data_IF_429898595302
#
_entry.id   IF_429898595302
#
_cell.length_a   1.000
_cell.length_b   1.000
_cell.length_c   1.000
_cell.angle_alpha   90.00
_cell.angle_beta   90.00
_cell.angle_gamma   90.00
#
_symmetry.space_group_name_H-M   'P 1'
#
loop_
_entity.id
_entity.type
_entity.pdbx_description
1 polymer ?
#
# COMPACT_ATOMS: atom_id res chain seq x y z
N UNK A 1 -0.88 -11.22 -34.05
CA UNK A 1 -0.90 -9.87 -33.82
C UNK A 1 -1.54 -8.95 -34.91
N UNK A 2 -3.12 -8.67 -35.21
CA UNK A 2 -3.64 -8.02 -36.03
C UNK A 2 -2.93 -7.08 -37.10
N UNK A 3 -3.31 -7.19 -37.85
CA UNK A 3 -2.98 -6.36 -39.07
C UNK A 3 -3.36 -4.52 -39.07
N UNK A 4 -4.42 -4.58 -38.48
CA UNK A 4 -4.50 -3.53 -38.34
C UNK A 4 -5.08 -2.99 -36.03
N UNK A 5 -5.02 -1.26 -36.05
CA UNK A 5 -5.64 -1.71 -34.47
C UNK A 5 -6.85 -2.03 -33.93
N UNK A 6 -7.14 -2.89 -33.25
CA UNK A 6 -8.14 -3.79 -32.47
C UNK A 6 -8.22 -3.31 -31.13
N UNK A 7 -9.78 -2.69 -30.70
CA UNK A 7 -10.00 -1.99 -30.05
C UNK A 7 -10.86 -3.34 -29.02
N UNK A 8 -11.47 -4.44 -29.77
CA UNK A 8 -12.41 -5.15 -29.11
C UNK A 8 -12.09 -6.13 -27.68
N UNK A 9 -13.05 -5.95 -27.02
CA UNK A 9 -13.02 -6.54 -26.03
C UNK A 9 -13.70 -7.92 -26.07
N UNK A 10 -13.69 -8.79 -26.58
CA UNK A 10 -14.72 -9.97 -27.07
C UNK A 10 -13.46 -11.12 -26.27
N UNK A 11 -14.22 -11.99 -25.27
CA UNK A 11 -13.70 -12.98 -24.48
C UNK A 11 -14.43 -14.22 -24.50
N UNK A 12 -14.02 -15.24 -25.47
CA UNK A 12 -14.83 -16.84 -25.56
C UNK A 12 -14.65 -17.70 -24.90
N UNK A 13 -15.31 -18.46 -24.41
CA UNK A 13 -15.08 -19.44 -23.27
C UNK A 13 -15.60 -20.97 -23.89
N UNK A 14 -15.19 -21.71 -24.24
CA UNK A 14 -15.73 -23.12 -25.22
C UNK A 14 -16.24 -23.83 -24.44
N UNK A 15 -17.21 -24.59 -23.99
CA UNK A 15 -17.69 -25.78 -23.11
C UNK A 15 -16.85 -26.90 -24.07
N UNK A 16 -16.61 -27.96 -23.16
CA UNK A 16 -16.37 -29.37 -23.38
C UNK A 16 -17.41 -29.66 -24.23
N UNK A 17 -16.78 -30.93 -25.45
CA UNK A 17 -18.08 -31.34 -26.01
C UNK A 17 -19.40 -32.39 -25.19
N UNK A 18 -18.63 -32.91 -23.84
CA UNK A 18 -19.35 -33.65 -22.99
C UNK A 18 -20.51 -32.52 -22.32
N UNK A 19 -20.59 -31.18 -22.32
CA UNK A 19 -20.97 -30.50 -21.63
C UNK A 19 -21.96 -29.71 -22.44
N UNK A 20 -21.34 -29.49 -23.51
CA UNK A 20 -22.48 -29.12 -25.02
C UNK A 20 -23.49 -30.27 -25.41
N UNK A 21 -24.26 -31.11 -24.76
CA UNK A 21 -25.53 -31.46 -24.21
C UNK A 21 -26.52 -31.36 -25.66
N UNK A 22 -26.74 -31.81 -26.90
CA UNK A 22 -27.48 -31.59 -28.02
C UNK A 22 -27.08 -30.06 -29.10
N UNK A 23 -25.91 -29.73 -28.25
CA UNK A 23 -25.55 -28.48 -29.21
C UNK A 23 -25.95 -27.15 -29.36
N UNK A 24 -26.71 -27.03 -28.29
CA UNK A 24 -27.66 -25.63 -27.78
C UNK A 24 -26.58 -24.97 -26.78
N UNK A 25 -25.66 -25.24 -26.42
CA UNK A 25 -24.85 -24.54 -25.29
C UNK A 25 -23.23 -24.22 -25.75
N UNK A 26 -23.04 -24.32 -27.16
CA UNK A 26 -21.75 -24.24 -27.28
C UNK A 26 -20.77 -23.49 -26.31
N UNK A 27 -20.82 -22.22 -25.63
CA UNK A 27 -19.75 -21.67 -24.67
C UNK A 27 -20.41 -20.39 -24.41
N UNK A 28 -19.82 -19.54 -23.50
CA UNK A 28 -20.00 -18.27 -23.43
C UNK A 28 -19.41 -17.02 -23.40
N UNK A 29 -19.58 -16.31 -24.52
CA UNK A 29 -18.96 -14.75 -24.65
C UNK A 29 -18.85 -13.39 -23.94
N UNK A 30 -18.63 -12.76 -23.52
CA UNK A 30 -18.22 -11.75 -22.75
C UNK A 30 -17.76 -10.73 -23.70
N UNK A 31 -18.27 -9.82 -23.57
CA UNK A 31 -18.55 -8.86 -24.28
C UNK A 31 -18.09 -7.05 -23.52
N UNK A 32 -18.00 -6.26 -23.72
CA UNK A 32 -18.00 -4.64 -23.23
C UNK A 32 -16.65 -3.82 -23.33
N UNK A 33 -16.54 -2.83 -22.16
CA UNK A 33 -15.94 -1.85 -22.17
C UNK A 33 -14.61 -2.52 -21.43
N UNK A 34 -14.77 -3.34 -20.58
CA UNK A 34 -13.70 -3.98 -19.96
C UNK A 34 -11.96 -4.66 -20.43
N UNK A 35 -11.08 -4.14 -20.03
CA UNK A 35 -9.72 -4.92 -20.46
C UNK A 35 -9.83 -5.95 -19.56
N UNK A 36 -8.99 -7.07 -19.65
CA UNK A 36 -8.49 -8.10 -19.12
C UNK A 36 -7.20 -7.39 -18.12
N UNK A 37 -7.46 -6.35 -17.03
CA UNK A 37 -6.69 -6.21 -16.31
C UNK A 37 -7.17 -5.64 -14.98
N UNK A 38 -6.30 -6.09 -14.16
CA UNK A 38 -6.79 -5.52 -13.10
C UNK A 38 -7.44 -3.99 -12.85
N UNK A 39 -7.19 -3.07 -13.35
CA UNK A 39 -7.74 -1.91 -13.39
C UNK A 39 -9.16 -2.31 -13.94
N UNK A 40 -9.47 -2.48 -15.44
CA UNK A 40 -10.70 -2.88 -15.56
C UNK A 40 -11.91 -3.88 -14.78
N UNK A 41 -10.73 -4.78 -14.25
CA UNK A 41 -11.77 -5.75 -13.55
C UNK A 41 -12.12 -5.45 -12.51
N UNK A 42 -11.84 -4.42 -11.59
CA UNK A 42 -11.88 -4.44 -10.25
C UNK A 42 -11.87 -2.70 -10.44
N UNK A 43 -11.45 -1.54 -10.22
CA UNK A 43 -11.13 -0.66 -9.98
C UNK A 43 -11.89 0.50 -11.03
N UNK A 44 -12.43 0.46 -11.90
CA UNK A 44 -13.69 1.42 -13.12
C UNK A 44 -14.70 0.62 -13.06
N UNK A 45 -16.03 1.22 -13.33
CA UNK A 45 -17.18 1.37 -13.54
C UNK A 45 -17.21 0.49 -15.10
N UNK A 46 -17.31 -0.31 -15.12
CA UNK A 46 -17.69 -1.11 -16.67
C UNK A 46 -18.82 -1.84 -16.63
N UNK A 47 -18.86 -1.84 -18.32
CA UNK A 47 -20.44 -2.98 -18.52
C UNK A 47 -19.92 -3.47 -19.41
N UNK A 48 -20.23 -4.93 -18.90
CA UNK A 48 -20.20 -6.16 -19.78
C UNK A 48 -21.37 -6.69 -19.75
N UNK A 49 -21.48 -7.44 -21.12
CA UNK A 49 -22.42 -8.24 -21.25
C UNK A 49 -22.10 -9.75 -21.42
N UNK A 50 -23.29 -10.63 -20.62
CA UNK A 50 -22.51 -12.14 -20.57
C UNK A 50 -23.35 -12.75 -21.42
N UNK A 51 -23.42 -13.02 -22.82
CA UNK A 51 -24.25 -14.34 -23.62
C UNK A 51 -23.83 -15.60 -23.76
N UNK A 52 -24.93 -16.35 -23.58
CA UNK A 52 -24.94 -17.70 -23.42
C UNK A 52 -25.43 -18.24 -24.10
N UNK A 53 -26.36 -17.91 -25.42
CA UNK A 53 -27.12 -18.22 -26.16
C UNK A 53 -26.19 -18.63 -27.49
N UNK A 54 -26.89 -20.00 -28.32
CA UNK A 54 -26.14 -20.08 -29.66
C UNK A 54 -25.88 -19.35 -30.89
N UNK A 55 -26.68 -18.54 -30.48
CA UNK A 55 -26.70 -17.52 -31.93
C UNK A 55 -25.20 -16.78 -31.80
N UNK A 56 -25.29 -16.02 -30.47
CA UNK A 56 -24.21 -15.10 -30.05
C UNK A 56 -23.09 -15.39 -30.09
N UNK A 57 -23.23 -16.62 -29.65
CA UNK A 57 -21.52 -17.32 -29.45
C UNK A 57 -21.23 -18.19 -30.58
N UNK A 58 -22.04 -18.26 -31.63
CA UNK A 58 -20.97 -18.68 -33.09
C UNK A 58 -20.69 -17.54 -33.87
N UNK A 59 -21.47 -16.55 -33.71
CA UNK A 59 -21.45 -14.68 -34.44
C UNK A 59 -20.49 -14.26 -33.74
N UNK A 60 -20.31 -14.35 -32.63
CA UNK A 60 -18.60 -13.81 -31.82
C UNK A 60 -17.60 -14.48 -32.18
N UNK A 61 -17.99 -15.89 -32.26
CA UNK A 61 -16.52 -16.53 -32.44
C UNK A 61 -16.34 -16.64 -34.21
N UNK A 62 -17.30 -16.03 -35.32
CA UNK A 62 -16.86 -16.02 -36.37
C UNK A 62 -15.86 -14.57 -36.71
N UNK A 63 -16.93 -13.49 -35.70
CA UNK A 63 -15.75 -12.26 -35.88
C UNK A 63 -14.29 -12.71 -35.11
N UNK A 64 -13.74 -13.63 -34.57
CA UNK A 64 -12.66 -14.15 -33.76
C UNK A 64 -12.08 -14.96 -34.69
N UNK A 65 -12.65 -15.78 -35.50
CA UNK A 65 -11.98 -16.50 -36.19
C UNK A 65 -11.21 -16.14 -37.28
N UNK A 66 -12.27 -15.03 -37.86
CA UNK A 66 -11.86 -13.92 -38.84
C UNK A 66 -10.40 -12.94 -38.36
N UNK A 67 -10.40 -12.38 -37.56
CA UNK A 67 -9.47 -11.88 -37.11
C UNK A 67 -8.36 -12.23 -36.47
N UNK A 68 -8.00 -14.24 -36.25
CA UNK A 68 -7.21 -15.23 -35.79
C UNK A 68 -7.00 -15.09 -37.62
N UNK A 69 -7.65 -15.43 -38.00
CA UNK A 69 -7.33 -15.78 -39.86
C UNK A 69 -5.97 -14.51 -40.33
N UNK A 70 -6.75 -13.51 -40.00
CA UNK A 70 -5.85 -12.34 -40.60
C UNK A 70 -4.84 -11.77 -40.17
N UNK A 71 -4.64 -12.21 -38.67
CA UNK A 71 -3.62 -11.79 -37.57
C UNK A 71 -2.09 -12.88 -38.40
N UNK A 72 -1.14 -11.98 -37.67
CA UNK A 72 0.30 -12.68 -38.19
C UNK A 72 0.90 -13.06 -36.65
N UNK A 73 1.14 -14.38 -37.10
CA UNK A 73 1.71 -15.18 -36.36
C UNK A 73 2.99 -14.72 -35.81
N UNK A 74 3.45 -14.30 -34.53
CA UNK A 74 4.37 -14.02 -33.46
C UNK A 74 5.45 -14.75 -33.00
N UNK A 75 4.88 -15.71 -33.17
CA UNK A 75 5.93 -17.19 -32.11
C UNK A 75 6.12 -18.00 -33.73
N UNK A 76 6.06 -17.53 -34.74
CA UNK A 76 6.76 -18.13 -35.94
C UNK A 76 8.59 -17.59 -35.58
N UNK A 77 9.32 -18.45 -36.41
CA UNK A 77 10.71 -18.21 -36.42
C UNK A 77 11.44 -16.53 -37.22
N UNK A 78 10.40 -16.09 -37.64
CA UNK A 78 10.94 -15.15 -38.42
C UNK A 78 9.91 -13.82 -37.83
N UNK A 79 9.35 -13.82 -36.77
CA UNK A 79 8.93 -12.79 -35.81
C UNK A 79 9.11 -12.76 -34.42
N UNK A 80 9.65 -14.08 -33.69
CA UNK A 80 10.00 -14.32 -32.69
C UNK A 80 10.81 -13.28 -32.41
N UNK A 81 12.25 -12.79 -32.75
CA UNK A 81 12.58 -11.84 -32.40
C UNK A 81 11.85 -10.69 -32.29
N UNK A 82 11.38 -10.14 -33.10
CA UNK A 82 10.15 -8.44 -32.68
C UNK A 82 9.48 -8.67 -31.77
N UNK A 83 8.90 -9.87 -31.33
CA UNK A 83 8.26 -9.70 -30.13
C UNK A 83 9.02 -10.07 -29.25
N UNK A 84 10.16 -10.70 -28.94
CA UNK A 84 10.85 -10.58 -27.93
C UNK A 84 11.68 -9.06 -27.13
N UNK A 85 11.94 -8.63 -28.44
CA UNK A 85 12.28 -6.95 -28.31
C UNK A 85 11.23 -6.22 -27.61
N UNK A 86 10.01 -6.40 -28.79
CA UNK A 86 9.31 -5.29 -28.71
C UNK A 86 7.29 -5.20 -27.70
N UNK A 87 8.19 -6.85 -27.07
CA UNK A 87 6.80 -7.26 -25.98
C UNK A 87 7.42 -7.77 -24.91
N UNK A 88 8.37 -9.06 -24.80
CA UNK A 88 8.83 -9.15 -24.16
C UNK A 88 9.33 -8.38 -23.10
N UNK A 89 10.90 -7.54 -23.79
CA UNK A 89 11.71 -6.94 -23.30
C UNK A 89 11.12 -5.76 -22.16
N UNK A 90 9.63 -5.83 -22.58
CA UNK A 90 8.82 -4.26 -22.00
C UNK A 90 7.59 -5.10 -21.06
N UNK A 91 6.91 -6.07 -21.32
CA UNK A 91 6.12 -6.78 -20.48
C UNK A 91 6.38 -8.08 -19.12
N UNK A 92 7.66 -8.39 -20.15
CA UNK A 92 8.47 -9.73 -19.29
C UNK A 92 9.65 -9.77 -19.05
N UNK A 93 10.19 -9.75 -18.11
CA UNK A 93 11.59 -9.99 -17.38
C UNK A 93 12.35 -10.86 -18.44
N UNK A 94 13.14 -11.20 -19.36
CA UNK A 94 13.76 -11.77 -20.22
C UNK A 94 14.50 -12.77 -19.36
N UNK A 95 14.71 -12.55 -17.82
CA UNK A 95 14.98 -13.30 -17.21
C UNK A 95 14.59 -13.82 -16.29
N UNK A 96 13.56 -15.11 -15.79
CA UNK A 96 13.17 -15.20 -14.35
C UNK A 96 14.21 -15.55 -13.05
N UNK A 97 14.27 -13.95 -12.57
CA UNK A 97 15.06 -13.55 -11.47
C UNK A 97 14.69 -14.83 -10.24
N UNK A 98 15.74 -15.18 -10.00
CA UNK A 98 15.78 -15.94 -8.71
C UNK A 98 14.60 -15.57 -7.40
N UNK A 99 13.90 -16.72 -6.68
CA UNK A 99 12.63 -16.44 -6.17
C UNK A 99 12.96 -15.18 -4.84
N UNK A 100 14.46 -15.51 -4.48
CA UNK A 100 15.04 -14.56 -3.25
C UNK A 100 15.35 -12.75 -4.32
N UNK A 101 15.27 -12.81 -5.51
CA UNK A 101 15.69 -11.72 -6.49
C UNK A 101 14.47 -10.93 -5.90
N UNK A 102 12.95 -11.63 -6.56
CA UNK A 102 11.63 -11.23 -6.88
C UNK A 102 11.11 -11.10 -5.33
N UNK A 103 11.21 -11.89 -4.18
CA UNK A 103 10.70 -11.48 -2.83
C UNK A 103 11.44 -9.83 -2.50
N UNK A 104 12.67 -9.65 -3.09
CA UNK A 104 13.83 -8.54 -2.53
C UNK A 104 13.02 -7.47 -3.19
N UNK A 105 12.87 -7.09 -4.88
CA UNK A 105 12.03 -6.30 -5.20
C UNK A 105 10.45 -6.43 -5.21
N UNK A 106 9.81 -7.60 -4.50
CA UNK A 106 8.50 -7.30 -4.26
C UNK A 106 8.32 -6.50 -2.49
N UNK A 107 9.45 -6.71 -2.39
CA UNK A 107 9.83 -5.76 -0.61
C UNK A 107 10.30 -4.26 -1.12
N UNK A 108 11.18 -4.16 -2.09
CA UNK A 108 11.36 -2.44 -2.55
C UNK A 108 10.39 -1.80 -3.30
N UNK A 109 9.46 -2.49 -3.96
CA UNK A 109 8.20 -1.83 -4.73
C UNK A 109 7.09 -1.87 -3.60
N UNK A 110 7.15 -2.63 -2.18
CA UNK A 110 6.24 -2.65 -1.46
C UNK A 110 6.93 -1.13 0.05
N UNK A 111 7.96 -1.21 0.01
CA UNK A 111 8.50 0.06 1.13
C UNK A 111 9.12 0.93 0.03
N UNK A 112 9.07 1.18 -0.93
CA UNK A 112 9.39 2.15 -1.88
C UNK A 112 8.42 3.45 -1.68
N UNK A 113 8.26 3.95 -0.32
CA UNK A 113 7.49 5.04 -0.24
C UNK A 113 7.77 6.32 -0.77
N UNK A 114 7.06 6.87 -1.43
CA UNK A 114 7.67 8.59 -2.27
C UNK A 114 8.47 9.46 -1.17
N UNK A 115 9.41 10.30 -1.11
CA UNK A 115 10.04 11.16 -0.37
C UNK A 115 9.68 11.92 -0.40
N UNK A 116 8.47 12.81 0.38
CA UNK A 116 8.20 13.64 0.59
C UNK A 116 9.54 14.88 1.18
N UNK A 117 10.11 15.74 0.20
CA UNK A 117 11.10 16.52 0.14
C UNK A 117 10.38 17.47 1.74
N UNK A 118 9.24 17.74 1.75
CA UNK A 118 9.08 18.31 3.02
C UNK A 118 9.07 18.26 4.51
N UNK A 119 9.58 16.93 4.84
CA UNK A 119 9.97 16.31 5.67
C UNK A 119 10.94 16.80 6.52
N UNK A 120 10.57 17.20 7.82
CA UNK A 120 12.04 17.67 8.63
C UNK A 120 12.75 16.68 9.19
N UNK A 121 14.07 16.32 9.21
CA UNK A 121 14.47 15.18 9.81
C UNK A 121 15.37 15.55 10.81
N UNK A 122 15.83 14.66 12.05
CA UNK A 122 15.94 14.91 13.41
C UNK A 122 16.71 16.05 13.19
N UNK A 123 18.15 15.90 12.63
CA UNK A 123 18.93 17.29 12.38
C UNK A 123 18.70 18.63 12.08
N UNK A 124 17.44 18.53 11.27
CA UNK A 124 16.88 19.74 10.91
C UNK A 124 16.27 20.66 11.96
N UNK A 125 15.67 19.67 13.12
CA UNK A 125 14.56 20.42 14.02
C UNK A 125 15.77 20.71 15.18
N UNK A 126 17.08 20.01 15.17
CA UNK A 126 17.66 19.88 16.23
C UNK A 126 18.85 21.07 15.94
N UNK A 127 19.17 21.65 15.03
CA UNK A 127 20.45 22.24 14.58
C UNK A 127 21.67 21.49 14.46
N UNK A 128 20.80 19.83 14.20
CA UNK A 128 22.39 19.48 14.42
C UNK A 128 22.81 18.58 15.35
N UNK A 129 22.22 18.81 16.85
CA UNK A 129 22.45 18.06 17.98
C UNK A 129 22.09 16.34 17.44
N UNK A 130 21.21 15.93 16.62
CA UNK A 130 20.90 14.64 16.29
C UNK A 130 21.45 14.59 14.47
N UNK A 131 21.88 13.70 14.53
CA UNK A 131 22.64 13.53 13.02
C UNK A 131 21.79 12.45 12.41
N UNK A 132 21.61 13.02 11.02
CA UNK A 132 20.49 12.28 10.29
C UNK A 132 21.13 11.19 10.06
N UNK A 133 20.03 9.59 11.02
CA UNK A 133 20.66 8.36 9.71
C UNK A 133 19.42 7.81 9.11
N UNK A 134 19.88 7.02 8.12
CA UNK A 134 19.22 6.83 6.82
C UNK A 134 18.07 5.47 7.51
N UNK A 135 18.37 4.63 8.57
CA UNK A 135 17.05 4.21 8.88
C UNK A 135 15.99 4.85 9.46
N UNK A 136 16.54 5.83 10.50
CA UNK A 136 15.61 7.15 11.16
C UNK A 136 14.39 7.98 10.42
N UNK A 137 15.08 8.06 9.23
CA UNK A 137 14.60 9.18 8.77
C UNK A 137 13.81 8.59 7.63
N UNK A 138 14.12 7.13 7.00
CA UNK A 138 12.96 5.99 6.37
C UNK A 138 12.09 5.64 7.67
N UNK A 139 12.11 5.62 8.53
CA UNK A 139 10.92 5.05 9.63
C UNK A 139 10.03 6.43 9.68
N UNK A 140 11.04 7.66 9.98
CA UNK A 140 9.95 8.70 10.01
C UNK A 140 9.17 9.49 9.08
N UNK A 141 9.67 9.05 7.65
CA UNK A 141 8.45 8.73 6.39
C UNK A 141 7.61 7.46 5.92
N UNK A 142 7.56 6.95 6.76
CA UNK A 142 6.93 5.79 6.67
C UNK A 142 5.99 5.93 8.31
N UNK A 143 6.32 6.27 9.05
CA UNK A 143 5.29 6.05 10.37
C UNK A 143 4.44 7.73 10.08
N UNK A 144 4.71 8.73 9.35
CA UNK A 144 4.13 9.76 8.69
C UNK A 144 2.93 9.20 7.82
N UNK A 145 3.66 8.54 6.84
CA UNK A 145 2.44 8.00 5.56
C UNK A 145 1.39 7.36 6.41
N UNK A 146 1.87 6.18 7.15
CA UNK A 146 0.76 5.20 8.18
C UNK A 146 -0.01 5.82 8.89
N UNK A 147 0.22 7.27 9.61
CA UNK A 147 -0.59 8.04 10.08
C UNK A 147 -1.52 8.62 9.27
N UNK A 148 -1.09 8.91 8.23
CA UNK A 148 -1.67 9.98 7.12
C UNK A 148 -2.93 9.00 6.56
N UNK A 149 -3.14 7.31 6.30
CA UNK A 149 -3.37 6.82 6.14
C UNK A 149 -4.13 5.43 6.77
N UNK A 150 -3.61 5.68 7.90
CA UNK A 150 -4.40 4.45 9.00
C UNK A 150 -4.52 4.63 10.07
N UNK A 151 -4.62 6.62 10.15
CA UNK A 151 -4.44 7.07 11.69
C UNK A 151 -3.60 6.93 12.83
N UNK A 152 -2.54 6.16 12.42
CA UNK A 152 -1.66 5.80 13.45
C UNK A 152 -0.32 4.77 12.83
N UNK A 153 0.00 4.27 13.87
CA UNK A 153 1.63 3.27 13.78
C UNK A 153 1.94 2.89 14.73
N UNK A 154 2.63 1.99 14.87
CA UNK A 154 3.74 1.06 15.71
C UNK A 154 4.89 1.07 15.19
N UNK A 155 5.39 1.49 15.69
CA UNK A 155 7.08 1.10 15.80
C UNK A 155 7.85 0.27 16.48
N UNK A 156 7.95 -0.20 16.17
CA UNK A 156 8.58 -1.95 16.77
C UNK A 156 10.05 -2.08 16.54
N UNK A 157 10.74 -1.08 16.51
CA UNK A 157 12.24 -1.40 15.75
C UNK A 157 13.30 -1.62 17.34
N UNK A 158 14.41 -2.24 17.25
CA UNK A 158 15.14 -3.10 17.83
C UNK A 158 15.53 -1.79 19.17
N UNK A 159 15.68 -2.22 20.49
CA UNK A 159 16.17 -1.26 21.77
C UNK A 159 17.36 -0.52 20.87
N UNK A 160 17.44 0.79 21.27
CA UNK A 160 18.37 1.22 20.91
C UNK A 160 18.74 2.17 19.86
N UNK A 161 18.33 1.90 18.99
CA UNK A 161 17.54 2.66 18.00
C UNK A 161 16.99 3.94 17.48
N UNK A 162 16.70 4.44 18.40
CA UNK A 162 16.33 5.74 18.99
C UNK A 162 15.11 5.70 18.30
N UNK A 163 13.97 5.40 19.03
CA UNK A 163 12.36 4.87 18.57
C UNK A 163 11.81 6.26 19.03
N UNK A 164 12.24 6.83 20.35
CA UNK A 164 12.09 8.58 20.69
C UNK A 164 12.60 9.32 20.06
N UNK A 165 13.38 9.18 19.11
CA UNK A 165 14.00 10.42 18.59
C UNK A 165 12.56 10.28 17.21
N UNK A 166 12.62 9.21 16.59
CA UNK A 166 11.85 9.17 15.40
C UNK A 166 10.44 9.58 15.68
N UNK A 167 9.86 9.17 17.21
CA UNK A 167 8.54 9.48 17.66
C UNK A 167 8.74 11.07 17.62
N UNK A 168 9.38 11.80 17.89
CA UNK A 168 9.55 13.10 18.67
C UNK A 168 9.45 14.14 17.18
N UNK A 169 10.16 13.52 16.38
CA UNK A 169 10.68 14.09 14.76
C UNK A 169 9.24 13.91 14.36
N UNK A 170 8.35 12.78 14.61
CA UNK A 170 6.87 12.50 14.00
C UNK A 170 6.05 13.40 14.40
N UNK A 171 6.44 13.69 15.83
CA UNK A 171 5.66 14.79 16.52
C UNK A 171 5.72 16.29 16.04
N UNK A 172 7.14 16.71 15.77
CA UNK A 172 7.20 17.60 15.21
C UNK A 172 6.74 18.27 14.02
N UNK A 173 6.77 17.00 12.80
CA UNK A 173 6.42 17.38 11.68
C UNK A 173 4.79 17.18 11.61
N UNK A 174 4.19 16.54 12.23
CA UNK A 174 2.71 16.97 12.68
C UNK A 174 2.78 18.01 12.99
N UNK A 175 2.89 19.01 13.89
CA UNK A 175 2.33 20.40 14.23
C UNK A 175 1.42 20.25 15.58
N UNK A 176 0.65 18.62 15.94
CA UNK A 176 -0.25 18.26 16.69
C UNK A 176 -0.22 18.75 18.01
N UNK A 177 -0.94 18.90 18.53
CA UNK A 177 -0.83 18.86 20.32
C UNK A 177 -0.82 17.54 20.52
N UNK A 178 0.01 17.34 21.34
CA UNK A 178 0.74 15.51 21.80
C UNK A 178 0.50 15.38 22.90
N UNK A 179 -0.05 13.97 23.56
CA UNK A 179 -0.10 13.61 24.91
C UNK A 179 0.74 12.15 24.42
N UNK A 180 1.73 12.23 26.08
CA UNK A 180 2.69 11.15 25.96
C UNK A 180 2.12 10.28 27.03
N UNK A 181 2.05 9.51 26.58
CA UNK A 181 2.06 8.00 28.19
C UNK A 181 3.28 7.24 28.15
N UNK A 182 4.41 7.57 29.04
CA UNK A 182 5.30 6.57 29.23
C UNK A 182 5.94 5.98 30.70
N UNK A 183 6.47 5.19 30.92
CA UNK A 183 7.61 4.54 32.08
C UNK A 183 7.89 5.78 32.81
N UNK A 184 7.55 5.96 34.31
CA UNK A 184 7.60 6.85 35.14
C UNK A 184 9.48 7.18 35.07
N UNK A 185 10.09 6.77 34.53
CA UNK A 185 11.63 6.63 34.72
C UNK A 185 11.85 7.29 33.44
N UNK A 186 10.76 7.44 32.56
CA UNK A 186 11.37 8.32 31.26
C UNK A 186 10.31 9.65 30.93
N UNK A 187 10.01 9.47 31.98
CA UNK A 187 8.90 11.51 32.00
C UNK A 187 10.23 12.55 31.65
N UNK A 188 11.30 12.73 32.17
CA UNK A 188 12.23 13.38 32.52
C UNK A 188 12.85 13.59 30.82
N UNK A 189 12.94 12.56 30.26
CA UNK A 189 13.77 12.26 29.06
C UNK A 189 12.88 12.41 27.75
N UNK A 190 11.38 12.74 27.89
CA UNK A 190 10.27 12.65 27.48
C UNK A 190 10.43 14.35 27.48
N UNK A 191 10.21 14.98 28.70
CA UNK A 191 10.20 16.72 28.63
C UNK A 191 11.19 17.00 27.89
N UNK A 192 12.38 16.69 27.99
CA UNK A 192 13.68 16.93 27.07
C UNK A 192 13.72 17.01 25.75
N UNK A 193 12.84 15.87 25.42
CA UNK A 193 12.73 15.98 23.94
C UNK A 193 11.83 16.66 23.37
N UNK A 194 10.72 16.52 23.88
CA UNK A 194 9.81 18.15 23.50
C UNK A 194 10.71 18.92 23.34
N UNK A 195 11.23 19.45 24.30
CA UNK A 195 11.69 20.67 24.31
C UNK A 195 12.92 20.93 23.22
N UNK A 196 13.59 19.62 22.98
CA UNK A 196 15.06 19.90 21.65
C UNK A 196 14.10 19.88 20.65
N UNK A 197 13.14 19.20 20.48
CA UNK A 197 12.70 19.05 19.22
C UNK A 197 11.71 20.08 18.80
N UNK A 198 11.35 21.14 19.87
CA UNK A 198 10.32 21.77 19.82
C UNK A 198 8.56 21.73 19.28
N UNK A 199 8.08 20.37 20.16
CA UNK A 199 6.64 20.17 19.70
C UNK A 199 6.16 20.80 21.28
N UNK A 200 4.38 20.90 21.17
CA UNK A 200 3.71 20.94 22.25
C UNK A 200 3.53 19.57 22.69
N UNK A 201 3.45 19.21 24.19
CA UNK A 201 3.32 17.58 24.16
C UNK A 201 3.07 17.79 25.96
N UNK A 202 2.21 17.12 26.76
CA UNK A 202 1.73 16.89 27.78
C UNK A 202 2.38 15.42 28.14
N UNK A 203 3.46 15.39 29.08
CA UNK A 203 3.95 13.86 28.84
C UNK A 203 3.23 13.41 30.75
N UNK A 204 2.69 11.98 30.59
CA UNK A 204 2.37 11.47 31.43
C UNK A 204 2.63 10.04 32.18
N UNK A 205 3.14 9.75 33.33
CA UNK A 205 3.06 8.05 33.53
C UNK A 205 2.25 7.26 33.52
N UNK A 206 2.75 6.16 33.15
CA UNK A 206 1.89 4.97 32.72
C UNK A 206 0.76 4.67 34.00
N UNK A 207 1.05 4.92 35.06
CA UNK A 207 -0.17 4.65 36.43
C UNK A 207 -1.04 6.03 36.36
N UNK A 208 -0.69 6.77 35.29
CA UNK A 208 -1.58 8.24 35.51
C UNK A 208 -2.81 8.25 34.49
N UNK A 209 -2.85 7.63 33.57
CA UNK A 209 -3.94 7.74 32.22
C UNK A 209 -5.03 8.34 32.23
N UNK A 210 -5.49 8.39 33.48
CA UNK A 210 -6.97 8.98 34.10
C UNK A 210 -6.69 10.08 34.11
N UNK A 211 -5.64 10.71 34.73
CA UNK A 211 -4.89 11.74 35.14
C UNK A 211 -4.58 13.00 32.56
N UNK A 212 -4.15 12.06 32.17
CA UNK A 212 -4.45 12.21 31.10
C UNK A 212 -5.41 12.09 29.73
N UNK A 213 -6.44 11.41 30.49
CA UNK A 213 -7.39 11.47 29.68
C UNK A 213 -8.40 12.41 30.10
N UNK A 214 -8.45 13.17 31.64
CA UNK A 214 -9.27 14.23 32.21
C UNK A 214 -8.29 15.21 31.68
N UNK A 215 -6.97 15.68 31.08
CA UNK A 215 -6.39 16.72 30.96
C UNK A 215 -6.60 16.48 28.94
N UNK A 216 -6.85 15.16 28.45
CA UNK A 216 -7.25 15.45 27.25
C UNK A 216 -8.79 16.23 27.20
N UNK A 217 -10.04 15.59 27.75
CA UNK A 217 -10.97 15.75 27.90
C UNK A 217 -11.26 17.45 27.87
N UNK A 218 -10.22 18.23 29.25
CA UNK A 218 -10.02 20.05 28.80
C UNK A 218 -9.61 20.12 28.03
N UNK A 219 -8.74 19.89 27.11
CA UNK A 219 -8.02 20.98 26.08
C UNK A 219 -8.76 20.66 24.89
N UNK A 220 -9.99 19.46 24.61
CA UNK A 220 -10.42 19.11 23.43
C UNK A 220 -11.37 19.84 23.28
N UNK A 221 -10.98 20.74 21.66
CA UNK A 221 -12.45 21.54 21.36
C UNK A 221 -12.72 20.49 20.16
N UNK A 222 -13.90 20.88 19.57
CA UNK A 222 -14.33 19.92 19.01
C UNK A 222 -13.60 20.37 17.56
N UNK A 223 -13.19 19.26 17.00
CA UNK A 223 -12.46 18.86 15.73
C UNK A 223 -10.92 19.69 15.94
N UNK A 224 -10.31 19.80 16.55
CA UNK A 224 -9.19 19.84 17.04
C UNK A 224 -8.68 18.30 16.84
N UNK A 225 -7.35 17.64 15.80
CA UNK A 225 -6.56 16.52 15.62
C UNK A 225 -5.62 16.51 16.90
N UNK A 226 -5.42 15.16 17.80
CA UNK A 226 -4.23 15.04 18.78
C UNK A 226 -3.22 13.90 18.28
N UNK A 227 -2.43 14.19 18.33
CA UNK A 227 -1.48 13.04 18.71
C UNK A 227 -1.24 11.69 19.92
N UNK A 228 -1.20 11.42 19.86
CA UNK A 228 -1.27 10.13 21.23
C UNK A 228 0.17 9.04 20.95
N UNK A 229 1.34 9.24 21.58
CA UNK A 229 2.67 8.99 21.76
C UNK A 229 2.08 7.48 23.44
N UNK A 230 2.13 6.33 22.96
CA UNK A 230 2.26 5.36 24.25
C UNK A 230 3.48 4.60 23.84
N UNK A 231 5.05 4.93 25.09
CA UNK A 231 5.61 4.62 24.91
C UNK A 231 5.75 3.23 25.76
N UNK A 232 6.40 2.28 25.36
CA UNK A 232 6.47 1.07 25.43
C UNK A 232 5.07 0.22 25.92
N UNK A 233 4.38 0.54 24.64
CA UNK A 233 3.33 0.21 24.71
C UNK A 233 2.80 -1.76 24.85
N UNK A 234 3.66 -2.51 24.87
CA UNK A 234 3.58 -4.06 25.09
C UNK A 234 3.54 -4.19 26.80
N UNK A 235 3.38 -3.27 27.35
CA UNK A 235 2.69 -3.12 28.85
C UNK A 235 1.46 -2.86 29.14
N UNK A 236 1.08 -2.53 28.28
CA UNK A 236 -0.48 -2.20 28.48
C UNK A 236 -1.55 -3.79 27.20
N UNK A 237 -0.54 -4.90 26.47
CA UNK A 237 -1.09 -6.16 26.14
C UNK A 237 -2.27 -6.66 26.63
N UNK A 238 -2.19 -6.86 28.20
CA UNK A 238 -3.54 -7.66 28.99
C UNK A 238 -4.17 -6.70 29.61
N UNK A 239 -5.33 -7.14 29.42
CA UNK A 239 -6.71 -6.50 30.07
C UNK A 239 -6.77 -6.67 31.56
N UNK A 240 -5.71 -7.33 32.60
CA UNK A 240 -5.92 -7.45 33.77
C UNK A 240 -4.81 -6.47 33.93
N UNK A 241 -3.89 -5.29 33.42
CA UNK A 241 -3.08 -4.69 34.44
C UNK A 241 -4.13 -3.35 35.20
N UNK A 242 -3.68 -3.38 36.41
CA UNK A 242 -4.39 -2.35 37.23
C UNK A 242 -4.17 -1.06 36.48
N UNK A 243 -3.46 -0.77 35.91
CA UNK A 243 -3.73 0.70 35.00
C UNK A 243 -5.03 0.89 33.87
N UNK A 244 -5.94 -0.25 33.76
CA UNK A 244 -6.79 0.24 32.68
C UNK A 244 -8.08 0.25 33.39
N UNK A 245 -7.97 0.34 34.92
CA UNK A 245 -9.18 -0.02 35.87
C UNK A 245 -9.35 1.35 36.34
#
# INVERSE_FOLDING_TARGET
KTLDSNHAKLYLFQNKEEENICGTFPGTMITGSSNLSVTGLKNRLELNVILRDKSNYIEGKAVFDELWETSVAVVDTEHITEFKEKVIKHIWFEKLYSPYTMFVRVLHEYFNIPTDENILTPSDITDGTYSNRTYQTGAVQLALNSIKNHEGVIISDVVGLGKSIIASTVARNLHLRTIIICPPHLKTQWDEYKDEFGFTASVFSAGKIDAALEHYRQIMRTDEKFLIIVDEAHKYKNEFIQDYS
#
